data_IF_892130896494
#
_entry.id   IF_892130896494
#
_cell.length_a   1.000
_cell.length_b   1.000
_cell.length_c   1.000
_cell.angle_alpha   90.00
_cell.angle_beta   90.00
_cell.angle_gamma   90.00
#
_symmetry.space_group_name_H-M   'P 1'
#
loop_
_entity.id
_entity.type
_entity.pdbx_description
1 polymer ?
#
# COMPACT_ATOMS: atom_id res chain seq x y z
N UNK A 1 16.61 -15.52 17.28
CA UNK A 1 15.77 -14.54 18.43
C UNK A 1 14.50 -13.97 17.11
N UNK A 2 13.01 -13.80 16.81
CA UNK A 2 12.16 -13.31 16.12
C UNK A 2 12.66 -11.95 16.23
N UNK A 3 12.05 -11.67 15.40
CA UNK A 3 12.11 -10.05 14.76
C UNK A 3 11.05 -9.47 14.98
N UNK A 4 11.63 -8.28 15.66
CA UNK A 4 10.17 -7.00 16.42
C UNK A 4 10.41 -6.04 15.23
N UNK A 5 8.85 -5.71 15.23
CA UNK A 5 8.45 -4.83 14.21
C UNK A 5 7.43 -3.56 14.86
N UNK A 6 7.04 -2.93 13.92
CA UNK A 6 5.40 -2.09 14.26
C UNK A 6 4.49 -2.56 14.10
N UNK A 7 3.30 -2.45 14.59
CA UNK A 7 2.17 -3.09 14.11
C UNK A 7 0.99 -1.98 14.96
N UNK A 8 -0.09 -2.29 13.72
CA UNK A 8 -1.23 -0.84 13.34
C UNK A 8 -2.03 -1.64 12.94
N UNK A 9 -3.22 -0.72 12.84
CA UNK A 9 -4.43 -0.97 11.69
C UNK A 9 -5.65 -0.23 12.02
N UNK A 10 -5.73 0.52 10.38
CA UNK A 10 -7.19 1.45 10.47
C UNK A 10 -8.43 1.23 11.13
N UNK A 11 -8.92 -0.05 11.34
CA UNK A 11 -9.86 -0.64 11.68
C UNK A 11 -10.04 -0.13 13.45
N UNK A 12 -9.25 0.66 14.05
CA UNK A 12 -9.09 0.92 15.20
C UNK A 12 -8.54 2.33 15.25
N UNK A 13 -8.27 3.01 14.33
CA UNK A 13 -7.60 4.73 13.70
C UNK A 13 -6.34 4.40 14.53
N UNK A 14 -5.55 2.95 14.93
CA UNK A 14 -4.12 3.41 15.57
C UNK A 14 -2.84 3.30 14.33
N UNK A 15 -2.96 3.19 13.12
CA UNK A 15 -2.16 3.71 12.31
C UNK A 15 -2.12 5.39 11.85
N UNK A 16 -3.10 6.04 11.62
CA UNK A 16 -3.65 7.30 11.30
C UNK A 16 -3.48 8.10 12.91
N UNK A 17 -3.67 7.55 13.53
CA UNK A 17 -3.05 8.69 14.91
C UNK A 17 -1.47 8.14 15.53
N UNK A 18 -0.92 7.77 14.74
CA UNK A 18 -0.04 7.05 15.08
C UNK A 18 0.35 6.26 16.40
N UNK A 19 -0.66 5.76 17.06
CA UNK A 19 -0.63 5.12 17.93
C UNK A 19 -0.03 3.51 17.88
N UNK A 20 1.23 3.89 17.08
CA UNK A 20 1.82 2.59 16.80
C UNK A 20 2.57 1.40 17.70
N UNK A 21 2.56 -0.07 17.78
CA UNK A 21 2.72 -0.61 19.02
C UNK A 21 3.89 -1.80 18.92
N UNK A 22 4.77 -1.75 19.36
CA UNK A 22 5.91 -3.28 19.41
C UNK A 22 5.34 -4.76 18.91
N UNK A 23 5.25 -5.46 17.95
CA UNK A 23 5.12 -6.47 17.98
C UNK A 23 6.33 -7.65 17.91
N UNK A 24 6.34 -8.54 18.23
CA UNK A 24 7.22 -10.02 18.01
C UNK A 24 6.47 -10.68 17.07
N UNK A 25 7.34 -11.22 16.03
CA UNK A 25 7.13 -11.98 15.26
C UNK A 25 6.88 -13.29 16.24
N UNK A 26 6.30 -14.23 15.39
CA UNK A 26 6.61 -15.94 16.06
C UNK A 26 7.28 -16.63 14.86
N UNK A 27 7.52 -16.46 14.09
CA UNK A 27 7.93 -17.57 12.61
C UNK A 27 9.49 -16.47 11.82
N UNK A 28 10.51 -17.31 12.06
CA UNK A 28 11.78 -16.71 11.73
C UNK A 28 11.92 -16.53 10.23
N UNK A 29 10.92 -16.77 9.50
CA UNK A 29 10.33 -16.22 8.08
C UNK A 29 10.03 -14.86 7.79
N UNK A 30 9.27 -14.53 8.78
CA UNK A 30 8.27 -13.35 9.16
C UNK A 30 9.56 -12.15 8.96
N UNK A 31 8.42 -11.58 8.23
CA UNK A 31 9.32 -9.84 8.24
C UNK A 31 8.14 -8.90 8.44
N UNK A 32 8.92 -7.30 8.81
CA UNK A 32 8.34 -6.64 9.08
C UNK A 32 7.09 -5.84 7.50
N UNK A 33 6.09 -5.71 7.92
CA UNK A 33 4.92 -5.50 6.72
C UNK A 33 4.95 -4.30 6.84
N UNK A 34 4.53 -3.40 5.87
CA UNK A 34 3.87 -1.93 6.14
C UNK A 34 3.09 -2.12 4.66
N UNK A 35 1.35 -2.23 4.65
CA UNK A 35 0.79 -2.13 3.49
C UNK A 35 -0.18 -1.42 3.37
N UNK A 36 -0.81 -0.58 2.63
CA UNK A 36 -1.61 0.25 2.13
C UNK A 36 -2.52 0.02 1.27
N UNK A 37 -3.72 -0.28 1.14
CA UNK A 37 -5.12 -0.31 0.34
C UNK A 37 -6.23 0.70 0.26
N UNK A 38 -5.81 1.54 -0.53
CA UNK A 38 -6.40 2.62 -0.36
C UNK A 38 -7.62 3.13 -2.27
N UNK A 39 -8.91 2.70 -1.70
CA UNK A 39 -9.57 3.23 -2.81
C UNK A 39 -10.37 4.80 -2.26
N UNK A 40 -10.28 5.23 -3.25
CA UNK A 40 -10.61 6.86 -3.49
C UNK A 40 -11.85 6.86 -3.83
N UNK A 41 -13.07 6.16 -4.22
CA UNK A 41 -13.97 6.18 -4.22
C UNK A 41 -15.19 4.99 -2.95
N UNK A 42 -15.15 5.24 -1.78
CA UNK A 42 -15.92 4.85 -0.85
C UNK A 42 -17.46 4.80 -1.11
N UNK A 43 -17.94 3.90 -2.01
CA UNK A 43 -19.46 3.75 -2.26
C UNK A 43 -19.93 2.59 -2.65
N UNK A 44 -19.11 2.05 -4.43
CA UNK A 44 -19.49 0.98 -4.75
C UNK A 44 -19.94 -0.10 -3.85
N UNK A 45 -21.09 -0.59 -3.54
CA UNK A 45 -21.46 -2.29 -2.63
C UNK A 45 -20.64 -3.05 -3.43
N UNK A 46 -19.59 -3.89 -2.51
CA UNK A 46 -18.66 -4.89 -2.78
C UNK A 46 -17.61 -4.87 -3.38
N UNK A 47 -16.61 -3.32 -2.58
CA UNK A 47 -15.48 -3.17 -2.63
C UNK A 47 -15.19 -3.80 -1.35
N UNK A 48 -14.07 -4.25 -1.04
CA UNK A 48 -13.19 -5.18 0.50
C UNK A 48 -13.14 -3.65 1.29
N UNK A 49 -13.54 -4.27 2.66
CA UNK A 49 -13.48 -3.45 4.04
C UNK A 49 -12.33 -3.59 4.23
N UNK A 50 -11.25 -4.05 3.10
CA UNK A 50 -9.94 -3.29 3.88
C UNK A 50 -9.18 -2.45 4.78
N UNK A 51 -8.26 -2.79 6.00
CA UNK A 51 -8.06 -1.75 6.42
C UNK A 51 -7.01 -1.21 5.43
N UNK A 52 -7.29 0.29 5.25
CA UNK A 52 -6.37 1.35 4.72
C UNK A 52 -5.00 1.18 4.92
N UNK A 53 -4.72 1.03 5.84
CA UNK A 53 -3.26 0.87 6.33
C UNK A 53 -3.26 -0.35 7.39
N UNK A 54 -2.28 -1.10 7.24
CA UNK A 54 -1.88 -2.44 7.75
C UNK A 54 -0.45 -2.44 8.23
N UNK A 55 0.13 -2.30 9.45
CA UNK A 55 1.54 -2.99 9.84
C UNK A 55 1.69 -4.46 11.11
N UNK A 56 2.65 -5.23 10.69
CA UNK A 56 2.97 -5.54 11.42
C UNK A 56 3.94 -7.02 10.76
N UNK A 57 3.51 -8.31 11.55
CA UNK A 57 4.57 -9.28 10.91
C UNK A 57 4.08 -9.97 9.97
N UNK A 58 4.61 -10.38 9.08
CA UNK A 58 4.24 -11.32 7.97
C UNK A 58 5.44 -12.06 6.92
N UNK A 59 4.82 -12.94 5.74
CA UNK A 59 5.47 -13.26 4.72
C UNK A 59 4.86 -13.26 3.76
N UNK A 60 4.73 -12.29 2.44
CA UNK A 60 4.54 -12.33 1.25
C UNK A 60 5.68 -12.52 0.24
N UNK A 61 5.17 -12.84 -1.08
CA UNK A 61 5.77 -13.03 -2.62
C UNK A 61 6.39 -11.70 -2.73
N UNK A 62 7.91 -11.93 -3.19
CA UNK A 62 8.44 -10.59 -3.27
C UNK A 62 9.33 -9.68 -2.32
N UNK A 63 9.29 -10.21 -1.36
CA UNK A 63 9.77 -10.03 0.23
C UNK A 63 11.75 -10.35 0.20
N UNK A 64 12.41 -9.65 0.92
CA UNK A 64 12.25 -8.38 1.03
C UNK A 64 11.87 -7.15 -0.05
N UNK A 65 12.12 -6.26 -0.38
CA UNK A 65 11.53 -5.24 -1.21
C UNK A 65 10.10 -4.53 -0.49
N UNK A 66 10.19 -3.26 -2.24
CA UNK A 66 9.05 -2.48 -1.63
C UNK A 66 8.24 -2.36 -3.26
N UNK A 67 6.78 -2.68 -3.23
CA UNK A 67 6.60 -2.64 -4.68
C UNK A 67 4.79 -2.02 -4.37
N UNK A 68 4.38 -1.09 -5.74
CA UNK A 68 3.13 -0.54 -5.21
C UNK A 68 2.63 -0.19 -6.87
N UNK A 69 1.54 0.07 -6.58
CA UNK A 69 0.94 0.52 -7.99
C UNK A 69 -0.41 1.57 -7.32
N UNK A 70 -0.21 2.88 -8.86
CA UNK A 70 -1.92 3.32 -8.39
C UNK A 70 -2.06 3.95 -9.94
N UNK A 71 -3.22 4.02 -9.90
CA UNK A 71 -3.36 4.58 -10.54
C UNK A 71 -5.13 6.21 -10.23
N UNK A 72 -5.88 6.69 -11.06
CA UNK A 72 -6.85 7.50 -11.00
C UNK A 72 -7.59 7.14 -9.60
N UNK A 73 -7.96 5.69 -9.48
CA UNK A 73 -8.98 5.48 -8.29
C UNK A 73 -8.61 4.12 -7.12
N UNK A 74 -6.71 3.99 -7.02
CA UNK A 74 -6.77 2.96 -6.38
C UNK A 74 -5.11 2.96 -6.04
N UNK A 75 -4.85 2.76 -4.96
CA UNK A 75 -3.62 2.91 -4.70
C UNK A 75 -2.98 2.12 -3.49
N UNK A 76 -2.02 1.16 -4.08
CA UNK A 76 -1.77 -0.42 -2.97
C UNK A 76 -0.16 -0.32 -2.90
N UNK A 77 0.17 -0.51 -1.88
CA UNK A 77 1.54 0.05 -1.61
C UNK A 77 1.92 -1.76 -0.60
N UNK A 78 3.24 -2.37 -0.76
CA UNK A 78 3.82 -2.99 -0.01
C UNK A 78 5.39 -2.65 0.63
N UNK A 79 4.90 -2.61 1.83
CA UNK A 79 6.82 -2.55 1.78
C UNK A 79 7.55 -3.71 3.02
N UNK A 80 8.28 -4.77 2.85
CA UNK A 80 8.51 -5.57 3.81
C UNK A 80 10.03 -5.36 3.73
N UNK A 81 10.23 -6.04 5.36
CA UNK A 81 11.91 -5.59 5.70
C UNK A 81 12.42 -6.84 6.64
N UNK A 82 13.23 -6.91 6.90
CA UNK A 82 13.70 -8.48 7.83
C UNK A 82 14.76 -7.75 8.65
N UNK A 83 14.75 -6.49 9.37
CA UNK A 83 15.90 -5.77 10.30
C UNK A 83 14.36 -5.54 11.06
N UNK A 84 14.86 -4.89 12.36
CA UNK A 84 14.22 -4.88 13.57
C UNK A 84 13.35 -3.27 13.52
N UNK A 85 12.29 -3.24 13.24
CA UNK A 85 11.16 -2.03 13.49
C UNK A 85 11.80 -1.16 12.12
N UNK A 86 11.66 -2.33 11.04
CA UNK A 86 12.44 -1.46 9.64
C UNK A 86 10.69 -0.77 8.85
N UNK A 87 10.02 -1.15 9.21
CA UNK A 87 8.41 -0.47 9.08
C UNK A 87 7.82 0.42 9.71
N UNK A 88 8.76 1.25 10.82
CA UNK A 88 8.24 2.50 11.24
C UNK A 88 8.69 3.70 10.31
N UNK A 89 7.98 4.77 11.09
CA UNK A 89 7.57 6.09 10.18
C UNK A 89 6.35 6.73 10.32
N UNK A 90 6.03 7.78 9.55
CA UNK A 90 4.66 7.86 9.08
C UNK A 90 4.12 7.18 8.40
N UNK A 91 2.46 7.15 8.65
CA UNK A 91 2.04 6.47 7.27
C UNK A 91 2.49 7.24 5.85
N UNK A 92 2.04 5.82 4.62
CA UNK A 92 2.23 6.48 3.47
C UNK A 92 0.71 6.89 2.70
N UNK A 93 1.16 8.13 2.12
CA UNK A 93 -0.22 8.62 1.64
C UNK A 93 0.44 8.98 0.24
N UNK A 94 -0.45 8.73 -0.95
CA UNK A 94 -0.46 8.58 -2.31
C UNK A 94 0.11 10.02 -2.46
N UNK A 95 -0.78 11.28 -1.99
CA UNK A 95 -0.52 12.77 -1.98
C UNK A 95 1.01 13.08 -1.34
N UNK A 96 1.50 12.28 -0.35
CA UNK A 96 2.94 12.85 -0.22
C UNK A 96 4.06 12.23 -0.44
N UNK A 97 3.58 11.51 -1.73
CA UNK A 97 4.74 10.79 -2.51
C UNK A 97 5.10 11.64 -3.80
N UNK A 98 6.11 12.09 -4.13
CA UNK A 98 6.47 13.64 -5.00
C UNK A 98 6.31 12.57 -6.62
N UNK A 99 5.96 13.72 -7.40
CA UNK A 99 5.49 12.88 -8.69
C UNK A 99 7.38 12.65 -9.58
N UNK A 100 7.32 11.62 -10.14
CA UNK A 100 8.38 11.30 -10.66
C UNK A 100 9.26 11.45 -12.31
N UNK A 101 8.18 12.22 -12.75
CA UNK A 101 7.90 12.93 -14.16
C UNK A 101 7.35 12.42 -15.19
N UNK A 102 7.32 11.15 -14.98
CA UNK A 102 6.49 9.82 -15.81
C UNK A 102 4.89 10.10 -15.91
N UNK A 103 4.00 10.06 -17.08
CA UNK A 103 2.57 10.05 -17.23
C UNK A 103 2.18 8.28 -17.64
N UNK A 104 1.36 8.11 -17.46
CA UNK A 104 0.76 6.76 -17.32
C UNK A 104 -0.70 7.10 -17.46
N UNK A 105 -1.22 6.06 -18.61
CA UNK A 105 -2.67 5.96 -18.81
C UNK A 105 -3.27 5.41 -17.96
N UNK A 106 -4.58 5.84 -17.12
CA UNK A 106 -5.12 5.60 -16.29
C UNK A 106 -6.81 4.84 -16.48
N UNK A 107 -6.94 3.71 -16.06
CA UNK A 107 -8.13 2.83 -16.05
C UNK A 107 -8.80 1.95 -15.61
N UNK A 108 -10.03 2.46 -15.01
CA UNK A 108 -10.54 0.48 -14.12
C UNK A 108 -12.32 0.21 -15.37
N UNK A 109 -11.98 -1.28 -15.78
CA UNK A 109 -12.81 -1.36 -16.09
C UNK A 109 -12.77 -2.84 -17.30
N UNK A 110 -13.29 -2.92 -18.91
CA UNK A 110 -13.14 -3.39 -19.53
C UNK A 110 -12.84 -2.71 -20.85
N UNK A 111 -12.21 -3.22 -21.80
CA UNK A 111 -11.75 -2.53 -23.11
C UNK A 111 -13.49 -1.73 -23.70
N UNK A 112 -14.53 -2.09 -23.52
CA UNK A 112 -15.54 -1.23 -23.64
C UNK A 112 -16.12 -0.09 -22.79
N UNK A 113 -15.98 -0.53 -21.71
CA UNK A 113 -16.38 0.52 -20.43
C UNK A 113 -15.56 0.16 -19.25
N UNK A 114 -15.04 1.60 -19.28
CA UNK A 114 -14.01 1.60 -18.31
C UNK A 114 -12.41 1.96 -18.40
N UNK A 115 -11.75 0.91 -19.31
CA UNK A 115 -11.08 1.16 -20.37
C UNK A 115 -10.69 1.39 -21.74
N UNK A 116 -12.00 2.38 -22.33
CA UNK A 116 -11.73 2.36 -23.81
C UNK A 116 -11.14 3.75 -23.95
N UNK A 117 -10.46 3.90 -25.46
CA UNK A 117 -9.99 5.06 -25.40
C UNK A 117 -10.40 6.86 -25.05
N UNK A 118 -11.87 6.50 -25.08
CA UNK A 118 -12.40 7.69 -24.07
C UNK A 118 -12.44 8.04 -22.86
N UNK A 119 -12.37 6.92 -22.28
CA UNK A 119 -12.43 6.95 -20.87
C UNK A 119 -10.97 6.95 -20.47
N UNK A 120 -9.93 6.45 -20.94
CA UNK A 120 -8.19 6.31 -20.22
C UNK A 120 -7.96 7.60 -20.61
N UNK A 121 -7.49 8.09 -19.11
CA UNK A 121 -6.88 9.47 -19.13
C UNK A 121 -5.63 8.95 -18.59
N UNK A 122 -4.14 10.61 -18.67
CA UNK A 122 -3.35 10.74 -18.25
C UNK A 122 -3.51 11.14 -16.90
N UNK A 123 -2.25 10.00 -15.87
CA UNK A 123 -2.00 10.43 -14.79
C UNK A 123 -0.03 10.67 -14.37
N UNK A 124 -0.30 11.40 -13.01
CA UNK A 124 1.34 12.01 -12.91
C UNK A 124 1.74 10.48 -11.70
N UNK A 125 2.33 9.99 -12.17
CA UNK A 125 3.41 8.82 -11.73
C UNK A 125 3.75 9.16 -10.15
N UNK A 126 4.07 8.71 -9.08
CA UNK A 126 4.38 9.61 -8.29
C UNK A 126 5.45 8.25 -7.47
N UNK A 127 6.26 8.66 -6.60
CA UNK A 127 7.60 7.80 -5.73
C UNK A 127 7.94 6.85 -6.68
N UNK A 128 8.79 5.50 -6.35
CA UNK A 128 9.51 4.48 -6.89
C UNK A 128 8.51 3.35 -6.99
N UNK A 129 7.28 3.80 -7.59
CA UNK A 129 6.34 2.82 -7.60
C UNK A 129 6.58 2.10 -9.31
N UNK A 130 7.14 1.03 -9.21
CA UNK A 130 7.79 0.25 -10.33
C UNK A 130 6.77 -0.35 -11.07
N UNK A 131 6.44 0.31 -11.81
CA UNK A 131 5.40 -1.20 -12.84
C UNK A 131 5.96 -2.03 -13.58
N UNK A 132 5.76 -3.33 -12.95
CA UNK A 132 5.88 -4.28 -13.07
C UNK A 132 4.98 -5.13 -14.47
#
# INVERSE_FOLDING_TARGET
RYLECISCGSSDMSCERGRHQSLQCRNPEEQCLDVVTHWIQEGEEGRPKDDRHLRGCGYLPGCPGSNGFHNNDTFHFLKCCNTTKCNEGPILELENLPQNGRQCYSCKGNSTHGCSSEETFLIDCRGTLLWT
#
